data_IF_575629709480
#
_entry.id   IF_575629709480
#
_cell.length_a   1.000
_cell.length_b   1.000
_cell.length_c   1.000
_cell.angle_alpha   90.00
_cell.angle_beta   90.00
_cell.angle_gamma   90.00
#
_symmetry.space_group_name_H-M   'P 1'
#
loop_
_entity.id
_entity.type
_entity.pdbx_description
1 polymer ?
#
# COMPACT_ATOMS: atom_id res chain seq x y z
N UNK A 1 -12.55 -5.21 47.44
CA UNK A 1 -12.51 -5.73 45.62
C UNK A 1 -11.82 -4.61 44.79
N UNK A 2 -10.53 -5.28 44.45
CA UNK A 2 -9.83 -4.53 43.56
C UNK A 2 -10.41 -4.17 42.43
N UNK A 3 -10.20 -3.07 42.23
CA UNK A 3 -11.05 -2.93 40.75
C UNK A 3 -9.91 -2.85 39.46
N UNK A 4 -10.21 -3.94 39.18
CA UNK A 4 -9.47 -4.89 37.57
C UNK A 4 -9.19 -3.43 36.50
N UNK A 5 -8.25 -3.34 36.83
CA UNK A 5 -7.86 -2.07 35.32
C UNK A 5 -7.60 -2.48 34.42
N UNK A 6 -9.14 -1.20 33.05
CA UNK A 6 -9.52 -1.78 32.00
C UNK A 6 -8.58 -2.54 31.14
N UNK A 7 -6.92 -2.28 31.27
CA UNK A 7 -5.85 -2.88 30.49
C UNK A 7 -5.86 -4.22 30.99
N UNK A 8 -6.04 -4.72 31.84
CA UNK A 8 -6.10 -5.92 33.24
C UNK A 8 -6.86 -6.82 32.16
N UNK A 9 -8.11 -6.20 32.51
CA UNK A 9 -9.33 -7.05 32.01
C UNK A 9 -9.08 -7.27 30.60
N UNK A 10 -8.76 -6.45 29.77
CA UNK A 10 -8.23 -6.62 28.27
C UNK A 10 -7.28 -7.93 28.25
N UNK A 11 -6.57 -8.27 28.72
CA UNK A 11 -5.03 -8.73 28.44
C UNK A 11 -5.94 -10.07 28.82
N UNK A 12 -6.12 -9.78 30.19
CA UNK A 12 -6.85 -11.71 30.32
C UNK A 12 -8.13 -12.18 28.89
N UNK A 13 -8.44 -11.01 28.59
CA UNK A 13 -9.32 -11.77 27.88
C UNK A 13 -9.27 -11.52 26.75
N UNK A 14 -8.13 -11.05 26.28
CA UNK A 14 -7.25 -11.83 25.12
C UNK A 14 -6.06 -12.60 25.09
N UNK A 15 -5.95 -13.18 25.95
CA UNK A 15 -5.17 -14.45 26.03
C UNK A 15 -6.08 -15.72 26.17
N UNK A 16 -7.52 -15.24 27.07
CA UNK A 16 -8.57 -16.72 27.05
C UNK A 16 -8.94 -16.94 25.35
N UNK A 17 -9.34 -15.67 24.08
CA UNK A 17 -9.82 -15.49 23.25
C UNK A 17 -8.48 -16.59 22.10
N UNK A 18 -7.23 -16.07 22.57
CA UNK A 18 -6.34 -16.42 21.45
C UNK A 18 -6.08 -18.08 21.99
N UNK A 19 -6.02 -18.39 23.29
CA UNK A 19 -5.51 -19.51 23.94
C UNK A 19 -7.10 -20.73 23.62
N UNK A 20 -8.26 -20.16 23.19
CA UNK A 20 -9.30 -20.88 22.84
C UNK A 20 -8.93 -21.09 21.44
N UNK A 21 -8.54 -20.39 20.60
CA UNK A 21 -8.68 -20.13 19.65
C UNK A 21 -7.20 -21.30 18.67
N UNK A 22 -6.96 -21.85 19.20
CA UNK A 22 -5.53 -22.50 19.88
C UNK A 22 -3.85 -21.84 18.71
N UNK A 23 -4.11 -20.78 18.85
CA UNK A 23 -3.27 -19.88 18.26
C UNK A 23 -2.33 -18.78 19.54
N UNK A 24 -1.33 -18.33 19.14
CA UNK A 24 0.01 -17.68 19.86
C UNK A 24 -0.53 -15.91 20.10
N UNK A 25 -0.17 -16.16 21.39
CA UNK A 25 -0.09 -14.29 21.95
C UNK A 25 1.14 -13.79 20.81
N UNK A 26 0.87 -12.42 20.50
CA UNK A 26 1.26 -11.31 19.22
C UNK A 26 2.43 -11.28 20.10
N UNK A 27 3.53 -11.19 19.75
CA UNK A 27 5.08 -10.70 20.22
C UNK A 27 5.33 -9.55 20.31
N UNK A 28 4.56 -8.69 19.90
CA UNK A 28 4.40 -6.91 20.35
C UNK A 28 2.86 -6.70 20.47
N UNK A 29 2.61 -6.69 21.72
CA UNK A 29 1.32 -6.84 21.91
C UNK A 29 0.24 -5.92 21.57
N UNK A 30 1.17 -4.54 21.53
CA UNK A 30 0.40 -3.00 21.13
C UNK A 30 0.20 -3.12 19.90
N UNK A 31 0.57 -3.92 19.34
CA UNK A 31 0.16 -4.50 17.57
C UNK A 31 -0.59 -5.66 17.31
N UNK A 32 -1.10 -5.92 18.26
CA UNK A 32 -2.37 -6.90 18.44
C UNK A 32 -3.57 -6.39 18.21
N UNK A 33 -4.46 -6.35 17.04
CA UNK A 33 -5.56 -5.68 16.72
C UNK A 33 -6.58 -6.00 17.65
N UNK A 34 -6.63 -7.85 17.97
CA UNK A 34 -8.29 -8.28 18.83
C UNK A 34 -7.79 -7.49 20.29
N UNK A 35 -5.87 -7.42 20.85
CA UNK A 35 -6.07 -6.68 21.87
C UNK A 35 -6.26 -4.59 21.70
N UNK A 36 -5.99 -4.23 20.99
CA UNK A 36 -6.91 -2.97 20.71
C UNK A 36 -7.85 -2.88 20.72
N UNK A 37 -8.65 -3.81 20.18
CA UNK A 37 -10.24 -3.69 20.03
C UNK A 37 -11.13 -3.57 21.30
N UNK A 38 -10.09 -4.89 22.21
CA UNK A 38 -10.56 -5.00 23.82
C UNK A 38 -10.09 -3.86 24.36
N UNK A 39 -9.09 -3.36 24.49
CA UNK A 39 -8.75 -2.01 25.02
C UNK A 39 -9.58 -0.63 24.60
N UNK A 40 -10.16 -0.79 23.26
CA UNK A 40 -11.70 -0.15 23.37
C UNK A 40 -12.83 -0.67 23.74
N UNK A 41 -13.01 -1.49 24.64
CA UNK A 41 -13.98 -2.16 25.00
C UNK A 41 -15.03 -3.02 23.97
N UNK A 42 -14.74 -3.16 22.28
CA UNK A 42 -15.33 -3.71 21.54
C UNK A 42 -15.10 -5.65 21.97
N UNK A 43 -16.42 -5.83 21.56
CA UNK A 43 -16.08 -7.38 21.60
C UNK A 43 -15.43 -7.95 20.91
N UNK A 44 -14.94 -9.50 20.60
CA UNK A 44 -14.25 -10.26 19.50
C UNK A 44 -15.35 -10.51 18.92
N UNK A 45 -14.78 -11.00 17.44
CA UNK A 45 -16.21 -11.76 17.01
C UNK A 45 -15.61 -13.43 16.89
N UNK A 46 -16.70 -13.96 16.76
CA UNK A 46 -16.82 -15.39 16.90
C UNK A 46 -15.28 -16.23 16.00
N UNK A 47 -15.01 -15.42 14.83
CA UNK A 47 -14.27 -16.16 13.63
C UNK A 47 -13.28 -14.81 13.49
N UNK A 48 -12.19 -15.12 13.30
CA UNK A 48 -11.26 -14.26 13.17
C UNK A 48 -11.52 -13.50 11.63
N UNK A 49 -11.45 -12.39 11.59
CA UNK A 49 -11.71 -11.61 10.41
C UNK A 49 -10.75 -12.14 8.98
N UNK A 50 -11.68 -12.01 7.52
CA UNK A 50 -11.62 -12.95 6.72
C UNK A 50 -9.88 -12.99 5.77
N UNK A 51 -9.17 -11.57 6.10
CA UNK A 51 -8.40 -11.37 5.95
C UNK A 51 -7.04 -11.11 6.85
N UNK A 52 -5.94 -12.33 6.85
CA UNK A 52 -5.27 -12.79 7.83
C UNK A 52 -4.02 -12.33 7.92
N UNK A 53 -3.53 -11.38 7.23
CA UNK A 53 -1.92 -10.98 7.09
C UNK A 53 -1.36 -9.89 6.86
N UNK A 54 -2.24 -8.84 7.33
CA UNK A 54 -1.63 -7.19 7.34
C UNK A 54 -2.45 -6.48 8.79
N UNK A 55 -3.53 -7.28 8.58
CA UNK A 55 -4.30 -6.06 10.30
C UNK A 55 -5.21 -7.02 9.99
N UNK A 56 -5.92 -7.50 11.34
CA UNK A 56 -7.51 -7.66 11.26
C UNK A 56 -8.26 -7.22 10.80
N UNK A 57 -8.80 -7.24 9.22
CA UNK A 57 -9.99 -6.15 8.61
C UNK A 57 -11.34 -6.15 9.41
N UNK A 58 -11.76 -5.64 10.44
CA UNK A 58 -12.66 -6.06 11.52
C UNK A 58 -14.13 -5.16 10.35
N UNK A 59 -13.65 -4.04 9.80
CA UNK A 59 -14.47 -3.53 9.03
C UNK A 59 -15.06 -4.25 8.42
N UNK A 60 -14.26 -4.75 7.09
CA UNK A 60 -15.32 -5.93 6.55
C UNK A 60 -15.97 -6.89 6.70
N UNK A 61 -16.03 -7.19 8.04
CA UNK A 61 -17.08 -7.86 8.55
C UNK A 61 -18.34 -7.26 9.44
N UNK A 62 -17.81 -5.73 9.84
CA UNK A 62 -18.49 -5.18 10.45
C UNK A 62 -19.65 -4.12 9.90
N UNK A 63 -19.02 -3.46 9.10
CA UNK A 63 -19.61 -2.32 8.18
C UNK A 63 -20.43 -3.05 7.00
N UNK A 64 -21.09 -2.34 6.68
CA UNK A 64 -21.81 -2.39 5.33
C UNK A 64 -21.13 -1.65 4.19
N UNK A 65 -20.24 -0.56 4.58
CA UNK A 65 -19.42 0.47 3.74
C UNK A 65 -18.51 -0.65 2.96
N UNK A 66 -18.10 -0.01 1.85
CA UNK A 66 -16.99 -0.44 0.84
C UNK A 66 -15.56 -0.12 1.42
N UNK A 67 -14.73 -0.80 1.52
CA UNK A 67 -13.33 -0.78 2.24
C UNK A 67 -12.60 -1.06 0.76
N UNK A 68 -11.51 -0.14 0.72
CA UNK A 68 -10.42 -0.57 -0.16
C UNK A 68 -9.53 -1.94 0.23
N UNK A 69 -9.31 -2.32 -1.14
CA UNK A 69 -7.70 -3.49 -0.41
C UNK A 69 -7.06 -3.44 -1.39
N UNK A 70 -5.49 -3.03 -0.76
CA UNK A 70 -4.51 -3.17 -1.19
C UNK A 70 -3.95 -4.08 -3.01
N UNK A 71 -4.60 -4.97 -2.74
CA UNK A 71 -4.14 -5.66 -3.96
C UNK A 71 -5.54 -6.31 -4.77
N UNK A 72 -5.57 -6.28 -5.77
CA UNK A 72 -6.98 -7.34 -6.45
C UNK A 72 -6.91 -8.75 -5.92
N UNK A 73 -8.35 -9.41 -6.43
CA UNK A 73 -8.46 -10.78 -6.30
C UNK A 73 -7.45 -11.22 -7.70
N UNK A 74 -6.73 -12.41 -7.06
CA UNK A 74 -6.00 -13.51 -7.59
C UNK A 74 -6.59 -14.58 -8.31
N UNK A 75 -6.86 -15.10 -9.29
CA UNK A 75 -7.17 -16.50 -9.23
C UNK A 75 -6.64 -17.51 -8.49
N UNK A 76 -7.12 -17.99 -8.18
CA UNK A 76 -6.53 -19.72 -7.35
C UNK A 76 -7.18 -20.68 -7.41
N UNK A 77 -7.53 -21.81 -8.54
CA UNK A 77 -7.76 -22.86 -8.92
C UNK A 77 -6.76 -23.58 -8.60
N UNK A 78 -6.15 -24.50 -7.39
CA UNK A 78 -5.73 -25.84 -7.32
C UNK A 78 -6.10 -27.00 -8.15
N UNK A 79 -4.74 -27.31 -9.00
CA UNK A 79 -5.21 -28.14 -9.77
C UNK A 79 -6.26 -29.92 -9.46
N UNK A 80 -6.19 -29.76 -8.31
CA UNK A 80 -6.73 -30.85 -7.13
C UNK A 80 -8.14 -30.57 -6.49
N UNK A 81 -8.20 -28.93 -6.77
CA UNK A 81 -9.67 -28.63 -5.96
C UNK A 81 -10.55 -27.94 -7.34
N UNK A 82 -12.05 -28.40 -6.92
CA UNK A 82 -12.45 -28.28 -7.85
C UNK A 82 -13.69 -26.62 -7.76
N UNK A 83 -13.22 -26.45 -6.40
CA UNK A 83 -13.63 -24.74 -6.02
C UNK A 83 -13.04 -23.70 -6.66
N UNK A 84 -13.56 -23.26 -7.37
CA UNK A 84 -13.05 -21.81 -7.92
C UNK A 84 -12.61 -20.65 -7.03
N UNK A 85 -11.44 -20.91 -6.24
CA UNK A 85 -10.93 -19.99 -5.21
C UNK A 85 -10.18 -18.50 -5.93
N UNK A 86 -10.40 -17.84 -4.92
CA UNK A 86 -10.03 -16.33 -5.50
C UNK A 86 -8.84 -16.24 -4.30
N UNK A 87 -7.03 -15.51 -4.44
CA UNK A 87 -6.93 -15.20 -3.39
C UNK A 87 -7.14 -13.85 -3.06
N UNK A 88 -7.17 -13.30 -2.29
CA UNK A 88 -7.90 -12.08 -1.48
C UNK A 88 -6.83 -11.77 -0.70
N UNK A 89 -6.05 -10.23 -0.68
CA UNK A 89 -4.77 -10.50 0.43
C UNK A 89 -4.37 -11.80 1.23
N UNK A 90 -4.04 -12.05 0.44
CA UNK A 90 -3.59 -13.72 1.03
C UNK A 90 -4.54 -14.32 2.15
N UNK A 91 -5.92 -14.49 1.48
CA UNK A 91 -6.28 -15.49 2.35
C UNK A 91 -7.24 -15.62 0.97
N UNK A 92 -7.77 -17.67 1.08
CA UNK A 92 -8.41 -18.06 0.32
C UNK A 92 -9.92 -17.63 0.16
N UNK A 93 -10.58 -17.48 -0.66
CA UNK A 93 -12.34 -17.23 -0.84
C UNK A 93 -12.58 -17.94 -1.33
N UNK A 94 -13.87 -18.28 -1.70
CA UNK A 94 -15.07 -19.22 -2.42
C UNK A 94 -15.81 -18.34 -3.24
N UNK A 95 -15.57 -17.85 -4.70
CA UNK A 95 -16.33 -17.61 -5.25
C UNK A 95 -17.66 -18.26 -5.41
N UNK A 96 -18.67 -17.49 -5.38
CA UNK A 96 -19.97 -17.90 -5.62
C UNK A 96 -21.04 -17.51 -6.97
N UNK A 97 -20.13 -16.50 -7.06
CA UNK A 97 -20.68 -15.86 -8.69
C UNK A 97 -19.86 -15.17 -9.56
N UNK A 98 -19.32 -15.16 -10.62
CA UNK A 98 -19.02 -14.09 -11.67
C UNK A 98 -20.28 -13.48 -12.32
N UNK A 99 -20.14 -12.27 -12.32
CA UNK A 99 -20.65 -11.04 -12.85
C UNK A 99 -19.61 -10.65 -14.20
N UNK A 100 -18.54 -10.14 -14.03
CA UNK A 100 -17.56 -10.40 -14.65
C UNK A 100 -16.29 -10.07 -13.73
N UNK A 101 -15.34 -10.59 -14.56
CA UNK A 101 -13.63 -10.65 -14.08
C UNK A 101 -13.18 -8.94 -13.54
N UNK A 102 -13.76 -8.11 -13.14
CA UNK A 102 -13.73 -6.94 -12.11
C UNK A 102 -15.06 -6.40 -10.93
N UNK A 103 -15.82 -7.92 -11.23
CA UNK A 103 -17.08 -7.45 -9.89
C UNK A 103 -17.30 -9.46 -9.56
N UNK A 104 -17.13 -9.81 -8.23
CA UNK A 104 -16.87 -10.94 -8.12
C UNK A 104 -18.20 -10.70 -6.72
N UNK A 105 -18.95 -12.19 -6.56
CA UNK A 105 -19.43 -12.13 -5.47
C UNK A 105 -18.70 -13.31 -4.46
N UNK A 106 -18.59 -13.12 -3.62
CA UNK A 106 -17.52 -14.29 -2.60
C UNK A 106 -17.54 -14.60 -1.17
N UNK A 107 -17.12 -15.55 -0.48
CA UNK A 107 -17.30 -15.91 0.47
C UNK A 107 -16.19 -16.28 1.51
N UNK A 108 -16.19 -16.17 2.44
CA UNK A 108 -14.58 -16.76 3.44
C UNK A 108 -15.12 -18.10 4.07
N UNK A 109 -14.31 -19.23 4.02
CA UNK A 109 -14.25 -20.24 4.77
C UNK A 109 -14.58 -19.78 6.50
N UNK A 110 -15.86 -20.65 7.31
CA UNK A 110 -15.88 -20.59 8.46
C UNK A 110 -17.06 -19.36 8.52
N UNK A 111 -17.22 -18.45 7.69
CA UNK A 111 -17.93 -17.33 7.44
C UNK A 111 -19.22 -17.87 6.75
N UNK A 112 -19.01 -18.23 5.60
CA UNK A 112 -20.05 -18.74 4.70
C UNK A 112 -20.94 -19.42 5.73
N UNK A 113 -20.91 -20.45 6.92
CA UNK A 113 -21.65 -21.00 7.58
C UNK A 113 -22.54 -20.01 8.43
N UNK A 114 -22.23 -18.92 8.91
CA UNK A 114 -22.95 -17.86 8.87
C UNK A 114 -23.40 -17.15 8.25
N UNK A 115 -23.95 -17.36 7.09
CA UNK A 115 -24.66 -16.67 6.04
C UNK A 115 -23.94 -15.65 5.52
N UNK A 116 -22.35 -14.96 5.61
CA UNK A 116 -21.37 -13.96 4.78
C UNK A 116 -21.19 -14.04 3.69
N UNK A 117 -21.46 -13.14 2.98
CA UNK A 117 -21.62 -12.91 1.60
C UNK A 117 -20.91 -11.51 1.08
N UNK A 118 -19.72 -11.56 0.72
CA UNK A 118 -19.01 -10.08 -0.03
C UNK A 118 -18.89 -10.01 -1.34
N UNK A 119 -19.11 -8.57 -1.78
CA UNK A 119 -19.04 -8.40 -3.25
C UNK A 119 -17.19 -7.74 -3.41
N UNK A 120 -16.48 -8.03 -4.02
CA UNK A 120 -15.53 -7.35 -4.52
C UNK A 120 -15.49 -6.87 -5.86
N UNK A 121 -14.67 -5.26 -6.39
CA UNK A 121 -14.99 -4.61 -7.80
C UNK A 121 -13.94 -3.96 -7.85
N UNK A 122 -13.71 -3.64 -8.53
CA UNK A 122 -12.43 -2.71 -9.49
C UNK A 122 -13.67 -1.36 -9.53
N UNK A 123 -12.66 -0.89 -8.81
CA UNK A 123 -13.43 1.33 -8.84
C UNK A 123 -12.24 2.06 -8.75
N UNK A 124 -12.81 3.39 -9.53
CA UNK A 124 -11.60 4.46 -10.03
C UNK A 124 -12.40 5.67 -8.85
N UNK A 125 -11.34 5.90 -8.37
CA UNK A 125 -11.27 7.00 -6.77
C UNK A 125 -10.45 8.12 -7.10
N UNK A 126 -10.80 9.14 -6.86
CA UNK A 126 -9.94 10.29 -7.14
C UNK A 126 -8.97 10.21 -5.83
N UNK A 127 -7.98 11.09 -6.99
CA UNK A 127 -6.79 10.81 -6.17
C UNK A 127 -6.48 11.47 -4.75
N UNK A 128 -7.32 12.47 -4.39
CA UNK A 128 -8.02 13.12 -3.43
C UNK A 128 -8.67 12.15 -1.75
N UNK A 129 -8.88 11.52 -2.58
CA UNK A 129 -9.77 10.22 -1.73
C UNK A 129 -9.25 8.94 -1.77
N UNK A 130 -8.42 8.66 -2.60
CA UNK A 130 -7.75 7.60 -2.40
C UNK A 130 -6.88 7.39 -1.26
N UNK A 131 -6.96 5.51 -0.67
CA UNK A 131 -5.83 5.21 0.17
C UNK A 131 -4.67 4.87 -0.13
N UNK A 132 -4.30 4.37 -1.74
CA UNK A 132 -3.19 4.57 -2.30
C UNK A 132 -2.45 5.80 -2.66
N UNK A 133 -1.43 6.04 -2.21
CA UNK A 133 -0.57 7.58 -2.15
C UNK A 133 0.36 7.77 -3.13
N UNK A 134 0.71 8.58 -4.25
CA UNK A 134 2.00 8.83 -4.87
C UNK A 134 2.76 10.38 -4.27
N UNK A 135 3.84 10.20 -3.45
CA UNK A 135 4.59 10.61 -2.74
C UNK A 135 5.05 11.89 -3.33
N UNK A 136 5.16 12.79 -2.74
CA UNK A 136 5.80 14.39 -3.71
C UNK A 136 6.77 14.22 -2.29
N UNK A 137 8.12 14.64 -3.30
CA UNK A 137 9.87 14.99 -2.49
C UNK A 137 9.78 16.00 -3.49
N UNK A 138 9.58 16.85 -4.05
CA UNK A 138 10.01 18.43 -4.45
C UNK A 138 9.61 19.02 -3.90
N UNK A 139 8.36 19.15 -2.96
CA UNK A 139 8.02 19.58 -2.20
C UNK A 139 7.60 19.44 -0.80
N UNK A 140 8.03 20.25 0.67
CA UNK A 140 7.75 20.18 1.92
C UNK A 140 6.04 20.00 2.28
N UNK A 141 5.61 20.56 1.22
CA UNK A 141 4.50 21.41 2.31
C UNK A 141 2.87 20.54 1.62
N UNK A 142 3.69 19.67 0.33
CA UNK A 142 2.69 18.47 -0.07
C UNK A 142 3.58 16.85 0.07
N UNK A 143 2.28 15.90 1.00
CA UNK A 143 2.84 15.21 1.24
C UNK A 143 2.41 13.98 -0.03
N UNK A 144 1.33 14.17 -0.79
CA UNK A 144 0.95 13.44 -1.82
C UNK A 144 0.68 14.30 -3.10
N UNK A 145 1.08 13.71 -4.08
CA UNK A 145 0.54 14.02 -5.64
C UNK A 145 -1.19 14.00 -6.16
N UNK A 146 -1.19 14.49 -5.42
CA UNK A 146 -3.12 14.37 -6.33
C UNK A 146 -3.94 15.15 -7.39
N UNK A 147 -2.95 15.51 -8.02
CA UNK A 147 -3.41 16.16 -9.55
C UNK A 147 -2.30 15.95 -10.58
N UNK A 148 -2.44 16.02 -11.53
CA UNK A 148 -1.88 15.83 -13.18
C UNK A 148 -0.31 16.50 -13.07
N UNK A 149 -0.79 18.12 -13.20
CA UNK A 149 -0.13 19.28 -12.48
C UNK A 149 1.11 18.81 -11.47
N UNK A 150 0.66 18.24 -10.20
CA UNK A 150 1.60 17.64 -9.28
C UNK A 150 2.46 17.02 -9.42
N UNK A 151 1.89 15.83 -10.24
CA UNK A 151 2.82 14.49 -10.76
C UNK A 151 3.61 14.93 -12.13
N UNK A 152 3.68 15.64 -12.63
CA UNK A 152 4.29 16.38 -13.66
C UNK A 152 5.22 17.35 -13.27
N UNK A 153 4.79 18.34 -12.21
CA UNK A 153 5.90 18.23 -11.33
C UNK A 153 7.08 17.90 -10.76
N UNK A 154 6.51 16.66 -10.04
CA UNK A 154 7.22 15.83 -9.28
C UNK A 154 8.54 15.37 -10.73
N UNK A 155 7.53 15.00 -11.87
CA UNK A 155 8.40 13.93 -12.57
C UNK A 155 9.58 15.04 -13.24
N UNK A 156 9.29 16.67 -13.31
CA UNK A 156 10.31 17.38 -14.10
C UNK A 156 11.11 17.25 -13.24
N UNK A 157 10.86 18.11 -11.72
CA UNK A 157 12.04 18.02 -10.68
C UNK A 157 13.36 16.70 -10.69
N UNK A 158 12.71 15.26 -11.05
CA UNK A 158 13.45 14.51 -11.05
C UNK A 158 14.40 14.33 -12.03
N UNK A 159 13.57 14.56 -12.67
CA UNK A 159 14.53 14.68 -14.52
C UNK A 159 15.33 15.91 -13.96
N UNK A 160 15.08 16.86 -13.92
CA UNK A 160 16.08 18.41 -13.83
C UNK A 160 17.62 18.20 -12.70
N UNK A 161 17.01 17.17 -12.17
CA UNK A 161 18.08 17.05 -10.68
C UNK A 161 18.91 16.06 -11.05
N UNK A 162 18.34 15.05 -11.82
CA UNK A 162 19.75 13.67 -12.29
C UNK A 162 20.19 14.22 -13.55
N UNK A 163 19.47 15.37 -14.81
CA UNK A 163 20.15 16.13 -15.56
C UNK A 163 21.08 16.98 -14.79
N UNK A 164 21.13 17.75 -13.94
CA UNK A 164 21.98 18.61 -13.30
C UNK A 164 23.44 18.00 -12.52
N UNK A 165 23.34 16.30 -11.78
CA UNK A 165 24.08 16.00 -11.97
C UNK A 165 25.01 15.13 -13.11
N UNK A 166 24.48 15.12 -13.61
CA UNK A 166 25.32 14.32 -15.00
C UNK A 166 25.82 15.18 -15.75
N UNK A 167 25.31 16.69 -15.80
CA UNK A 167 26.06 17.66 -16.61
C UNK A 167 27.11 17.88 -15.40
N UNK A 168 27.19 17.98 -13.76
CA UNK A 168 28.19 18.49 -13.03
C UNK A 168 29.43 17.19 -12.81
N UNK A 169 28.86 15.57 -12.85
CA UNK A 169 29.95 14.64 -13.33
C UNK A 169 30.87 15.34 -14.49
N UNK A 170 30.56 15.69 -15.28
CA UNK A 170 31.83 16.26 -16.42
C UNK A 170 32.63 17.07 -15.48
N UNK A 171 32.55 17.71 -14.25
CA UNK A 171 33.47 18.20 -14.14
C UNK A 171 33.84 18.39 -12.55
N UNK A 172 33.32 17.02 -12.11
CA UNK A 172 33.90 16.20 -11.04
C UNK A 172 34.10 15.08 -11.10
N UNK A 173 35.16 14.72 -9.69
CA UNK A 173 35.65 13.04 -10.00
C UNK A 173 34.71 12.07 -9.34
N UNK A 174 34.29 11.31 -8.75
CA UNK A 174 33.69 10.24 -8.19
C UNK A 174 33.37 10.89 -6.96
N UNK A 175 34.47 10.80 -6.10
CA UNK A 175 34.60 11.30 -4.98
C UNK A 175 33.99 12.69 -4.55
N UNK A 176 34.29 13.66 -5.10
CA UNK A 176 33.43 15.18 -5.32
C UNK A 176 31.98 15.15 -5.54
N UNK A 177 31.52 14.06 -6.47
CA UNK A 177 30.62 14.16 -6.51
C UNK A 177 29.66 13.51 -5.42
N UNK A 178 30.21 12.21 -4.72
CA UNK A 178 29.53 11.71 -3.77
C UNK A 178 29.32 12.55 -3.02
N UNK A 179 30.64 13.56 -2.42
CA UNK A 179 30.55 14.99 -1.47
C UNK A 179 29.55 15.66 -2.15
N UNK A 180 29.44 15.89 -2.82
CA UNK A 180 28.16 17.01 -3.18
C UNK A 180 26.90 16.25 -3.03
N UNK A 181 26.68 15.23 -3.34
CA UNK A 181 25.36 14.47 -3.04
C UNK A 181 24.96 14.51 -1.39
N UNK A 182 25.65 13.88 -1.17
CA UNK A 182 25.79 14.00 0.54
C UNK A 182 25.39 15.48 1.04
N UNK A 183 25.90 16.69 0.75
CA UNK A 183 25.87 18.04 1.47
C UNK A 183 24.58 18.93 0.71
N UNK A 184 23.91 18.08 -0.59
CA UNK A 184 22.36 18.54 -0.64
C UNK A 184 21.40 17.91 -0.14
N UNK A 185 21.85 16.57 0.68
CA UNK A 185 20.58 16.06 1.27
C UNK A 185 20.02 15.06 1.20
N UNK A 186 20.04 14.92 -0.48
CA UNK A 186 19.28 14.12 -1.17
C UNK A 186 19.66 12.72 -1.25
N UNK A 187 20.75 12.27 -0.56
CA UNK A 187 21.25 10.81 -0.37
C UNK A 187 20.82 10.58 1.41
N UNK A 188 19.94 11.48 2.30
CA UNK A 188 19.44 11.58 3.38
C UNK A 188 19.84 12.62 3.96
N UNK A 189 19.24 12.55 5.38
CA UNK A 189 19.93 14.00 6.53
C UNK A 189 20.90 13.06 6.88
N UNK A 190 22.12 14.40 6.77
CA UNK A 190 23.31 14.55 7.47
C UNK A 190 23.70 13.47 8.81
N UNK A 191 24.48 12.66 8.81
CA UNK A 191 24.48 11.96 9.59
C UNK A 191 23.23 10.40 9.89
N UNK A 192 22.95 10.26 8.55
CA UNK A 192 22.30 8.98 8.17
C UNK A 192 23.18 7.58 8.03
N UNK A 193 23.15 6.57 8.72
CA UNK A 193 23.88 5.44 8.26
C UNK A 193 23.74 5.02 7.04
N UNK A 194 22.61 5.31 6.20
CA UNK A 194 22.67 4.99 4.77
C UNK A 194 22.63 6.09 4.16
N UNK A 195 22.83 7.01 4.10
CA UNK A 195 23.32 8.50 3.45
C UNK A 195 24.49 7.99 2.32
N UNK A 196 25.68 7.70 3.25
CA UNK A 196 26.71 6.75 2.51
C UNK A 196 26.38 6.02 1.46
N UNK A 197 25.89 4.82 1.26
CA UNK A 197 25.35 3.60 0.35
C UNK A 197 24.49 4.37 0.21
N UNK A 198 23.60 5.24 -0.10
CA UNK A 198 22.35 6.08 -0.96
C UNK A 198 23.33 7.13 -2.09
N UNK A 199 24.19 7.91 -1.36
CA UNK A 199 25.21 8.65 -2.64
C UNK A 199 25.56 7.93 -3.33
N UNK A 200 26.92 6.20 -2.83
CA UNK A 200 27.40 5.65 -4.03
C UNK A 200 26.46 4.92 -4.34
N UNK A 201 25.21 4.45 -4.61
CA UNK A 201 24.29 4.13 -5.79
C UNK A 201 24.04 5.25 -6.31
N UNK A 202 23.64 6.24 -6.62
CA UNK A 202 23.67 7.41 -6.77
C UNK A 202 24.94 8.21 -7.83
N UNK A 203 26.14 8.11 -7.02
CA UNK A 203 27.13 8.36 -8.31
C UNK A 203 27.55 7.43 -9.17
N UNK A 204 26.81 5.75 -8.69
CA UNK A 204 27.04 4.60 -9.97
C UNK A 204 25.98 5.07 -10.95
N UNK A 205 25.16 5.07 -10.71
CA UNK A 205 24.09 5.41 -11.84
C UNK A 205 23.91 6.73 -12.34
N UNK A 206 24.25 8.18 -11.71
CA UNK A 206 25.17 8.85 -12.68
C UNK A 206 26.32 9.06 -13.57
N UNK A 207 26.87 8.23 -13.27
CA UNK A 207 27.98 7.73 -14.03
C UNK A 207 27.59 6.30 -14.94
N UNK A 208 26.80 5.77 -14.73
CA UNK A 208 26.10 5.12 -16.25
C UNK A 208 26.08 5.87 -17.11
N UNK A 209 25.17 6.62 -17.07
CA UNK A 209 24.29 7.34 -17.51
C UNK A 209 25.67 8.20 -18.16
N UNK A 210 26.06 8.95 -17.62
CA UNK A 210 27.35 9.46 -18.55
C UNK A 210 28.10 9.00 -19.24
N UNK A 211 28.64 8.07 -19.09
CA UNK A 211 29.18 6.88 -19.65
C UNK A 211 28.35 6.22 -21.17
N UNK A 212 27.14 6.25 -20.77
CA UNK A 212 25.93 6.13 -21.99
C UNK A 212 26.05 7.32 -23.07
N UNK A 213 25.46 8.60 -22.20
CA UNK A 213 25.66 9.57 -23.17
C UNK A 213 26.99 9.76 -23.86
N UNK A 214 28.60 9.30 -23.47
CA UNK A 214 29.35 9.81 -24.17
C UNK A 214 29.49 8.82 -24.98
N UNK A 215 29.45 7.51 -24.98
CA UNK A 215 29.23 6.60 -25.98
C UNK A 215 28.90 6.74 -27.65
N UNK A 216 27.19 7.26 -26.91
CA UNK A 216 25.92 7.39 -27.58
C UNK A 216 26.67 9.07 -28.78
N UNK A 217 27.75 9.79 -28.28
CA UNK A 217 28.32 11.05 -28.77
C UNK A 217 27.36 12.32 -28.72
N UNK A 218 26.68 12.13 -27.84
CA UNK A 218 25.62 13.04 -26.90
C UNK A 218 26.20 14.07 -25.72
N UNK A 219 25.87 15.41 -25.52
CA UNK A 219 26.62 16.09 -24.75
C UNK A 219 25.63 15.72 -23.69
N UNK A 220 26.27 16.26 -22.68
CA UNK A 220 26.13 15.63 -20.97
C UNK A 220 25.12 16.66 -20.53
N UNK A 221 24.77 17.51 -21.19
CA UNK A 221 23.48 18.68 -20.81
C UNK A 221 22.24 18.38 -21.55
N UNK A 222 21.16 17.81 -20.67
CA UNK A 222 20.38 17.77 -21.84
C UNK A 222 19.42 18.61 -22.18
N UNK A 223 19.24 18.57 -23.36
CA UNK A 223 18.25 19.38 -24.07
C UNK A 223 16.84 19.90 -23.27
N UNK A 224 15.87 20.93 -23.86
CA UNK A 224 15.18 21.19 -23.58
C UNK A 224 14.05 20.04 -24.02
N UNK A 225 14.26 19.26 -24.98
CA UNK A 225 13.11 18.46 -26.15
C UNK A 225 13.78 17.74 -25.18
N UNK A 226 14.87 16.91 -25.06
CA UNK A 226 15.05 15.55 -24.19
C UNK A 226 14.25 15.65 -22.51
N UNK A 227 14.48 16.57 -21.88
CA UNK A 227 13.77 16.59 -20.73
C UNK A 227 12.12 16.29 -20.76
N UNK A 228 11.81 17.06 -22.11
CA UNK A 228 10.31 17.19 -21.82
C UNK A 228 10.10 15.46 -22.24
N UNK A 229 10.62 14.64 -23.36
CA UNK A 229 10.50 13.33 -23.37
C UNK A 229 10.62 12.50 -22.33
N UNK A 230 11.56 12.93 -21.31
CA UNK A 230 12.14 11.70 -20.19
C UNK A 230 10.40 12.35 -19.48
N UNK A 231 10.16 13.43 -19.01
CA UNK A 231 9.15 13.63 -18.14
C UNK A 231 7.80 13.10 -18.71
N UNK A 232 7.34 12.62 -19.65
CA UNK A 232 6.53 12.02 -20.87
C UNK A 232 6.73 10.91 -20.07
N UNK A 233 8.09 10.39 -20.43
CA UNK A 233 8.05 8.47 -20.18
C UNK A 233 7.67 8.17 -18.91
N UNK A 234 8.40 9.34 -17.64
CA UNK A 234 8.57 9.24 -16.48
C UNK A 234 7.37 9.07 -15.80
N UNK A 235 6.68 9.80 -16.09
CA UNK A 235 4.45 10.30 -16.15
C UNK A 235 4.19 9.07 -16.11
N UNK A 236 4.04 8.55 -17.78
CA UNK A 236 3.79 7.31 -17.85
C UNK A 236 3.96 5.74 -17.50
N UNK A 237 5.35 5.84 -16.75
CA UNK A 237 5.92 4.88 -15.69
C UNK A 237 5.65 4.91 -14.35
N UNK A 238 5.62 6.06 -13.73
CA UNK A 238 4.72 6.22 -12.20
C UNK A 238 3.72 5.96 -12.42
N UNK A 239 2.52 6.59 -13.05
CA UNK A 239 1.19 6.30 -13.16
C UNK A 239 0.78 5.16 -13.29
N UNK A 240 1.41 3.76 -14.56
CA UNK A 240 1.11 2.89 -14.61
C UNK A 240 -0.21 2.66 -14.83
N UNK A 241 -0.44 1.02 -14.22
CA UNK A 241 -2.01 0.49 -14.50
C UNK A 241 -2.87 1.14 -13.88
N UNK A 242 -2.18 1.31 -12.51
CA UNK A 242 -3.13 2.10 -11.17
C UNK A 242 -3.57 3.23 -11.13
N UNK A 243 -3.00 4.07 -11.60
CA UNK A 243 -2.87 5.72 -11.82
C UNK A 243 -3.40 6.14 -12.95
N UNK A 244 -4.01 7.20 -12.93
CA UNK A 244 -4.91 7.61 -14.70
C UNK A 244 -5.41 8.70 -14.54
N UNK A 245 -5.28 9.72 -15.93
CA UNK A 245 -6.12 10.80 -15.72
C UNK A 245 -7.29 10.94 -16.80
N UNK A 246 -8.29 11.10 -16.14
CA UNK A 246 -10.08 11.34 -16.94
C UNK A 246 -10.11 12.79 -16.24
N UNK A 247 -10.58 13.52 -17.36
CA UNK A 247 -11.51 14.82 -17.44
C UNK A 247 -10.64 15.68 -16.49
N UNK A 248 -9.61 15.09 -16.51
CA UNK A 248 -8.06 17.01 -16.22
C UNK A 248 -8.03 16.68 -14.55
N UNK A 249 -8.71 15.21 -13.97
CA UNK A 249 -8.34 15.05 -12.47
C UNK A 249 -7.66 13.57 -12.33
N UNK A 250 -6.93 13.01 -11.62
CA UNK A 250 -6.08 12.11 -11.10
C UNK A 250 -7.00 11.13 -10.37
N UNK A 251 -7.07 10.12 -11.27
CA UNK A 251 -7.73 8.79 -10.82
C UNK A 251 -6.42 7.91 -10.13
N UNK A 252 -7.01 6.92 -8.96
CA UNK A 252 -6.64 5.77 -8.53
C UNK A 252 -7.46 4.73 -8.81
N UNK A 253 -7.34 3.47 -9.78
CA UNK A 253 -7.98 2.20 -9.44
C UNK A 253 -7.57 1.46 -8.73
N UNK A 254 -8.73 1.18 -7.79
CA UNK A 254 -8.62 0.17 -6.72
C UNK A 254 -9.55 -1.01 -6.31
N UNK A 255 -9.18 -2.02 -5.85
CA UNK A 255 -9.97 -2.69 -5.31
C UNK A 255 -11.22 -2.86 -4.27
N UNK A 256 -12.24 -3.06 -4.17
CA UNK A 256 -13.38 -2.69 -3.15
C UNK A 256 -13.49 -3.85 -2.73
N UNK A 257 -14.20 -4.32 -1.30
CA UNK A 257 -14.67 -5.11 -0.36
C UNK A 257 -15.73 -4.87 0.19
N UNK A 258 -17.10 -5.12 -0.01
CA UNK A 258 -18.22 -4.82 0.61
C UNK A 258 -19.01 -6.15 1.19
N UNK A 259 -19.73 -6.11 2.22
CA UNK A 259 -20.39 -6.92 2.86
C UNK A 259 -21.73 -6.82 2.27
N UNK A 260 -22.47 -7.81 1.63
CA UNK A 260 -23.67 -7.50 0.99
C UNK A 260 -24.86 -8.87 2.23
N UNK A 261 -23.98 -9.49 2.66
CA UNK A 261 -25.07 -10.00 3.84
C UNK A 261 -23.93 -10.74 4.69
N UNK A 262 -24.35 -11.04 6.02
CA UNK A 262 -26.01 -10.35 6.39
C UNK A 262 -25.80 -8.94 6.48
N UNK A 263 -26.98 -8.35 6.69
CA UNK A 263 -27.31 -6.69 6.44
C UNK A 263 -27.08 -5.93 7.49
N UNK A 264 -27.35 -6.48 8.72
CA UNK A 264 -27.00 -6.19 10.08
C UNK A 264 -26.53 -7.51 11.44
N UNK A 265 -25.57 -7.05 11.82
CA UNK A 265 -24.67 -8.03 12.82
C UNK A 265 -25.52 -7.91 14.37
N UNK A 266 -25.90 -9.41 14.53
CA UNK A 266 -26.54 -9.47 16.03
C UNK A 266 -25.77 -9.67 17.04
N UNK A 267 -25.88 -10.72 18.26
CA UNK A 267 -24.73 -11.19 19.19
C UNK A 267 -24.29 -12.25 18.77
N UNK A 268 -25.07 -13.32 17.84
CA UNK A 268 -24.38 -14.34 17.34
C UNK A 268 -23.11 -14.26 16.49
N UNK A 269 -22.57 -12.83 16.24
CA UNK A 269 -21.72 -13.09 15.69
C UNK A 269 -20.06 -12.55 16.67
N UNK A 270 -20.56 -12.06 17.91
CA UNK A 270 -19.28 -11.89 18.63
C UNK A 270 -19.37 -13.27 19.30
N UNK A 271 -17.81 -13.39 20.37
CA UNK A 271 -18.02 -13.62 21.36
C UNK A 271 -18.69 -12.63 22.96
N UNK A 272 -18.80 -13.42 23.74
CA UNK A 272 -19.13 -12.42 25.30
C UNK A 272 -18.26 -11.69 25.23
N UNK A 273 -19.22 -10.87 26.21
CA UNK A 273 -18.11 -9.33 26.79
C UNK A 273 -17.30 -9.83 28.15
N UNK A 274 -16.48 -9.06 28.05
CA UNK A 274 -15.73 -9.67 29.31
C UNK A 274 -15.87 -9.02 30.70
#
# INVERSE_FOLDING_TARGET
MSQIVPEERALNRYREVVAAAGAQENQVLDKSVLYQRLLAGLRPLILPPPLNHSYPWYRVVESDSPVSIPFGPEEWTPDWDSRHGVLICQSVWTQLEVEVASDLTVTCPGWDAMGFVWRVWQADEPASDATATLCCWHRDDVSSLTTPELVKAECRWRIEREAAWVSASGKMDDEALWAAIISSGQAGKPGDRFAGFLASQCVMHIRALKEQRIADGLPLDLTPAEIEAKIEADMSKLLGDSWFVRDGQLYHRTWLIQRISPATLGTEHYLEPA
#
